data_IF_850921036562
#
_entry.id   IF_850921036562
#
_cell.length_a   1.000
_cell.length_b   1.000
_cell.length_c   1.000
_cell.angle_alpha   90.00
_cell.angle_beta   90.00
_cell.angle_gamma   90.00
#
_symmetry.space_group_name_H-M   'P 1'
#
loop_
_entity.id
_entity.type
_entity.pdbx_description
1 polymer ?
#
# COMPACT_ATOMS: atom_id res chain seq x y z
N UNK A 1 -14.17 8.37 -8.74
CA UNK A 1 -13.52 8.87 -6.66
C UNK A 1 -12.45 8.59 -7.02
N UNK A 2 -10.92 9.02 -6.71
CA UNK A 2 -10.37 7.95 -6.76
C UNK A 2 -9.55 8.34 -5.47
N UNK A 3 -9.18 7.09 -4.71
CA UNK A 3 -8.90 6.85 -3.77
C UNK A 3 -7.25 6.72 -4.26
N UNK A 4 -6.33 7.97 -3.42
CA UNK A 4 -4.90 7.61 -3.80
C UNK A 4 -4.20 6.42 -2.33
N UNK A 5 -3.23 6.42 -2.65
CA UNK A 5 -2.37 5.30 -1.28
C UNK A 5 -1.12 6.72 -1.26
N UNK A 6 -0.99 6.78 0.06
CA UNK A 6 0.09 7.54 0.19
C UNK A 6 0.72 6.82 1.38
N UNK A 7 2.15 6.31 0.93
CA UNK A 7 3.49 5.45 1.53
C UNK A 7 4.35 6.51 1.97
N UNK A 8 4.96 6.27 3.47
CA UNK A 8 5.87 6.62 4.05
C UNK A 8 6.96 6.11 4.38
N UNK A 9 7.59 5.43 4.25
CA UNK A 9 9.24 5.07 4.71
C UNK A 9 8.94 3.42 4.69
N UNK A 10 7.82 3.37 4.02
CA UNK A 10 7.32 1.68 3.97
C UNK A 10 6.71 1.26 4.90
N UNK A 11 6.96 1.48 6.31
CA UNK A 11 6.48 1.25 7.31
C UNK A 11 4.82 1.94 7.52
N UNK A 12 4.69 3.10 7.01
CA UNK A 12 3.25 3.79 6.99
C UNK A 12 2.66 3.89 5.73
N UNK A 13 1.73 3.13 5.88
CA UNK A 13 0.70 3.23 4.17
C UNK A 13 -0.48 3.25 4.57
N UNK A 14 -0.87 4.81 3.76
CA UNK A 14 -2.59 4.88 4.13
C UNK A 14 -3.80 4.87 3.00
N UNK A 15 -4.37 4.47 3.19
CA UNK A 15 -5.73 4.98 1.96
C UNK A 15 -6.47 6.16 1.85
N UNK A 16 -6.21 7.08 1.54
CA UNK A 16 -7.02 8.28 1.30
C UNK A 16 -8.15 7.98 0.33
N UNK A 17 -9.27 8.20 1.15
CA UNK A 17 -10.67 7.99 -0.05
C UNK A 17 -11.40 8.86 -0.71
N UNK A 18 -10.57 10.58 -0.57
CA UNK A 18 -11.27 11.89 -1.49
C UNK A 18 -10.00 12.73 -1.27
N UNK A 19 -10.40 13.43 -1.66
CA UNK A 19 -9.28 14.73 -1.39
C UNK A 19 -9.29 15.20 -0.53
N UNK A 20 -10.11 15.39 0.23
CA UNK A 20 -10.14 16.22 1.81
C UNK A 20 -9.53 15.20 2.39
N UNK A 21 -9.89 13.60 2.78
CA UNK A 21 -9.28 12.98 3.33
C UNK A 21 -8.05 12.86 2.85
N UNK A 22 -7.20 13.30 2.39
CA UNK A 22 -5.81 13.37 1.46
C UNK A 22 -5.24 14.23 2.23
N UNK A 23 -5.86 15.60 2.25
CA UNK A 23 -5.63 16.61 2.74
C UNK A 23 -5.19 16.88 4.53
N UNK A 24 -6.16 15.54 4.98
CA UNK A 24 -5.98 15.87 6.38
C UNK A 24 -4.98 14.74 6.94
N UNK A 25 -4.58 13.70 5.83
CA UNK A 25 -3.50 12.58 6.29
C UNK A 25 -1.83 13.56 6.21
N UNK A 26 -1.98 14.30 5.14
CA UNK A 26 -0.89 15.39 5.16
C UNK A 26 -0.42 16.16 6.15
N UNK A 27 -1.75 16.52 6.69
CA UNK A 27 -1.46 17.21 8.14
C UNK A 27 -0.74 16.84 8.97
N UNK A 28 -1.26 15.27 9.24
CA UNK A 28 -1.60 13.99 10.30
C UNK A 28 0.24 13.68 10.44
N UNK A 29 0.69 13.35 8.72
CA UNK A 29 1.84 13.11 8.71
C UNK A 29 3.22 14.20 8.89
N UNK A 30 4.41 13.51 9.30
CA UNK A 30 5.64 14.30 9.22
C UNK A 30 6.20 14.69 8.05
N UNK A 31 6.38 16.03 7.53
CA UNK A 31 6.98 16.08 6.04
C UNK A 31 8.40 16.10 5.83
N UNK A 32 9.06 15.21 7.17
CA UNK A 32 9.84 14.71 7.24
C UNK A 32 10.65 13.89 6.20
N UNK A 33 9.76 12.92 5.59
CA UNK A 33 9.75 12.30 4.60
C UNK A 33 9.59 12.12 3.61
N UNK A 34 9.74 11.92 2.50
CA UNK A 34 9.21 11.70 1.33
C UNK A 34 7.89 10.78 1.16
N UNK A 35 6.62 11.72 0.39
CA UNK A 35 5.68 10.77 0.05
C UNK A 35 5.37 10.55 -1.47
N UNK A 36 5.21 9.17 -1.25
CA UNK A 36 4.60 8.49 -2.70
C UNK A 36 2.92 7.95 -3.02
N UNK A 37 2.63 8.99 -3.64
CA UNK A 37 1.21 8.55 -4.02
C UNK A 37 0.89 7.95 -5.08
N UNK A 38 0.26 6.85 -4.98
CA UNK A 38 -0.33 5.95 -6.23
C UNK A 38 -1.53 6.41 -6.06
N UNK A 39 -2.17 5.83 -7.45
CA UNK A 39 -3.68 5.19 -7.53
C UNK A 39 -3.87 3.71 -6.63
N UNK A 40 -5.39 3.87 -5.80
CA UNK A 40 -5.85 2.85 -4.93
C UNK A 40 -6.63 1.59 -6.22
N UNK A 41 -5.68 0.51 -6.32
CA UNK A 41 -6.52 -0.48 -7.08
C UNK A 41 -7.73 -1.42 -6.33
N UNK A 42 -8.61 -1.07 -6.64
CA UNK A 42 -9.73 -1.81 -5.56
C UNK A 42 -10.10 -3.08 -5.63
N UNK A 43 -9.73 -3.84 -6.85
CA UNK A 43 -9.66 -4.93 -6.82
C UNK A 43 -8.56 -5.88 -6.33
N UNK A 44 -7.32 -5.20 -5.99
CA UNK A 44 -6.15 -5.43 -5.15
C UNK A 44 -6.37 -5.84 -3.60
N UNK A 45 -7.50 -5.03 -2.70
CA UNK A 45 -7.61 -4.45 -1.61
C UNK A 45 -7.28 -5.68 -0.57
N UNK A 46 -6.17 -5.75 -0.21
CA UNK A 46 -5.74 -6.62 1.02
C UNK A 46 -5.03 -7.79 0.36
N UNK A 47 -4.83 -7.78 -0.75
CA UNK A 47 -4.39 -8.98 -1.93
C UNK A 47 -2.86 -8.10 -2.52
N UNK A 48 -2.05 -8.67 -2.49
CA UNK A 48 -0.43 -8.85 -2.78
C UNK A 48 0.03 -10.24 -3.44
N UNK A 49 0.78 -10.05 -4.45
CA UNK A 49 1.37 -11.16 -5.35
C UNK A 49 2.75 -10.79 -5.15
N UNK A 50 3.48 -11.64 -4.55
CA UNK A 50 5.58 -11.90 -4.81
C UNK A 50 5.62 -12.77 -5.12
N UNK A 51 6.69 -12.09 -6.21
CA UNK A 51 7.29 -13.12 -7.07
C UNK A 51 8.91 -13.16 -6.83
N UNK A 52 9.46 -13.91 -6.64
CA UNK A 52 10.90 -13.87 -6.46
C UNK A 52 11.74 -14.26 -7.63
N UNK A 53 12.72 -13.76 -8.20
CA UNK A 53 13.42 -13.81 -9.33
C UNK A 53 14.94 -13.86 -9.02
N UNK A 54 15.48 -14.63 -9.71
CA UNK A 54 17.14 -15.44 -9.47
C UNK A 54 17.56 -15.28 -10.54
N UNK A 55 18.86 -14.82 -10.96
CA UNK A 55 19.24 -14.68 -12.17
C UNK A 55 18.35 -14.42 -14.00
N UNK A 56 17.52 -13.67 -13.31
CA UNK A 56 16.44 -13.56 -14.59
C UNK A 56 15.40 -14.38 -14.34
N UNK A 57 15.35 -15.59 -13.77
CA UNK A 57 14.59 -16.49 -13.87
C UNK A 57 13.28 -16.38 -13.13
N UNK A 58 11.84 -16.87 -12.72
CA UNK A 58 11.14 -16.99 -11.78
C UNK A 58 11.56 -17.84 -10.92
N UNK A 59 11.54 -18.01 -9.93
CA UNK A 59 11.60 -19.22 -9.09
C UNK A 59 10.28 -19.48 -7.78
N UNK A 60 9.59 -18.57 -8.09
CA UNK A 60 8.37 -18.99 -7.16
C UNK A 60 7.52 -17.32 -6.60
N UNK A 61 6.09 -18.17 -6.42
CA UNK A 61 5.21 -16.76 -6.28
C UNK A 61 4.27 -17.20 -4.99
N UNK A 62 4.06 -16.30 -4.71
CA UNK A 62 3.05 -15.96 -3.12
C UNK A 62 2.30 -14.91 -2.77
N UNK A 63 0.88 -15.41 -2.56
CA UNK A 63 0.09 -14.34 -2.89
C UNK A 63 -0.38 -14.02 -1.35
N UNK A 64 -0.61 -13.17 -0.83
CA UNK A 64 -1.09 -13.32 0.60
C UNK A 64 -2.36 -11.94 0.41
N UNK A 65 -2.90 -12.47 1.61
CA UNK A 65 -4.26 -12.30 1.72
C UNK A 65 -4.14 -11.42 3.07
N UNK A 66 -4.64 -9.91 3.37
CA UNK A 66 -4.86 -9.70 4.40
C UNK A 66 -6.15 -10.30 5.40
N UNK A 67 -5.93 -10.70 6.77
CA UNK A 67 -6.67 -11.79 7.44
C UNK A 67 -7.61 -10.54 8.52
N UNK A 68 -7.79 -9.24 8.30
CA UNK A 68 -8.28 -8.31 8.66
C UNK A 68 -9.17 -7.27 8.05
N UNK A 69 -9.48 -7.79 6.78
CA UNK A 69 -9.43 -6.55 6.20
C UNK A 69 -9.00 -5.21 5.61
N UNK A 70 -8.25 -5.12 6.28
CA UNK A 70 -6.77 -4.27 6.31
C UNK A 70 -6.33 -4.27 4.43
N UNK A 71 -6.08 -2.87 4.22
CA UNK A 71 -5.42 -2.86 2.75
C UNK A 71 -4.40 -3.85 2.62
N UNK A 72 -3.27 -3.63 3.85
CA UNK A 72 -1.97 -4.11 4.32
C UNK A 72 -1.70 -5.37 4.15
N UNK A 73 -1.65 -6.30 3.27
CA UNK A 73 -1.55 -7.28 3.05
C UNK A 73 -0.07 -8.01 3.73
N UNK A 74 0.80 -7.19 4.11
CA UNK A 74 2.31 -7.65 4.81
C UNK A 74 1.98 -7.31 6.28
N UNK A 75 0.99 -7.16 7.20
CA UNK A 75 1.14 -7.29 8.45
C UNK A 75 0.02 -8.48 8.59
N UNK A 76 0.46 -9.44 9.07
CA UNK A 76 0.55 -10.68 9.46
C UNK A 76 1.10 -10.52 11.71
N UNK A 77 -0.15 -10.24 11.91
CA UNK A 77 -0.14 -10.10 13.96
C UNK A 77 -0.57 -11.75 13.70
#
# INVERSE_FOLDING_TARGET
MVCHILICTGKAVFLARDKHHLSDLCHLIRHDAPYLFQEYVKESHGRDVRVVLVGGRVIGSMLRCSTDGRMQSNCSL
#
